data_IF_064144007186
#
_entry.id   IF_064144007186
#
_cell.length_a   1.000
_cell.length_b   1.000
_cell.length_c   1.000
_cell.angle_alpha   90.00
_cell.angle_beta   90.00
_cell.angle_gamma   90.00
#
_symmetry.space_group_name_H-M   'P 1'
#
loop_
_entity.id
_entity.type
_entity.pdbx_description
1 polymer ?
#
# COMPACT_ATOMS: atom_id res chain seq x y z
N UNK A 1 -19.99 -3.08 -47.60
CA UNK A 1 -19.95 -2.89 -45.67
C UNK A 1 -19.05 -2.35 -45.17
N UNK A 2 -19.51 -1.26 -44.64
CA UNK A 2 -19.05 0.11 -44.21
C UNK A 2 -18.05 -0.33 -43.13
N UNK A 3 -16.63 -0.04 -42.94
CA UNK A 3 -15.43 0.23 -41.73
C UNK A 3 -16.14 0.72 -40.65
N UNK A 4 -17.07 1.40 -40.85
CA UNK A 4 -17.90 1.89 -39.79
C UNK A 4 -18.90 0.71 -38.91
N UNK A 5 -19.29 0.72 -40.19
CA UNK A 5 -20.44 -0.36 -39.24
C UNK A 5 -20.01 -1.51 -38.72
N UNK A 6 -19.15 -2.23 -39.08
CA UNK A 6 -18.48 -3.81 -38.83
C UNK A 6 -17.51 -3.16 -37.53
N UNK A 7 -17.49 -1.98 -37.12
CA UNK A 7 -16.54 -1.44 -35.99
C UNK A 7 -17.78 -1.11 -34.60
N UNK A 8 -18.91 -0.70 -35.02
CA UNK A 8 -20.62 -0.67 -34.43
C UNK A 8 -20.51 -2.15 -33.93
N UNK A 9 -21.13 -2.90 -35.26
CA UNK A 9 -21.15 -4.09 -34.62
C UNK A 9 -20.17 -4.87 -33.54
N UNK A 10 -19.21 -4.66 -34.04
CA UNK A 10 -18.23 -5.25 -32.94
C UNK A 10 -18.04 -4.67 -31.45
N UNK A 11 -18.52 -3.66 -31.33
CA UNK A 11 -18.47 -3.11 -30.03
C UNK A 11 -19.63 -3.20 -29.20
N UNK A 12 -21.09 -3.73 -29.86
CA UNK A 12 -22.16 -3.72 -29.70
C UNK A 12 -21.96 -5.45 -29.24
N UNK A 13 -21.36 -6.10 -29.97
CA UNK A 13 -20.86 -7.48 -29.49
C UNK A 13 -20.18 -8.05 -28.10
N UNK A 14 -19.65 -6.86 -28.56
CA UNK A 14 -18.15 -6.85 -26.63
C UNK A 14 -19.31 -6.19 -25.70
N UNK A 15 -20.16 -5.24 -26.08
CA UNK A 15 -21.08 -4.79 -24.49
C UNK A 15 -21.91 -5.69 -24.31
N UNK A 16 -22.63 -6.85 -25.37
CA UNK A 16 -23.91 -7.31 -25.24
C UNK A 16 -23.16 -9.08 -24.06
N UNK A 17 -21.92 -8.92 -25.20
CA UNK A 17 -21.23 -10.30 -24.14
C UNK A 17 -21.37 -9.79 -22.82
N UNK A 18 -20.42 -8.39 -22.40
CA UNK A 18 -20.26 -8.18 -21.10
C UNK A 18 -21.50 -7.76 -20.04
N UNK A 19 -22.45 -7.29 -20.70
CA UNK A 19 -23.42 -7.84 -19.94
C UNK A 19 -24.47 -8.79 -19.46
N UNK A 20 -24.15 -10.13 -20.12
CA UNK A 20 -24.65 -11.11 -20.07
C UNK A 20 -23.44 -11.90 -18.78
N UNK A 21 -22.34 -11.82 -19.25
CA UNK A 21 -21.20 -12.02 -18.47
C UNK A 21 -21.78 -11.68 -17.30
N UNK A 22 -21.76 -10.04 -16.67
CA UNK A 22 -22.20 -9.59 -15.82
C UNK A 22 -23.73 -10.30 -14.84
N UNK A 23 -24.61 -10.80 -15.33
CA UNK A 23 -25.39 -11.66 -15.46
C UNK A 23 -25.54 -12.96 -14.31
N UNK A 24 -24.77 -13.46 -14.68
CA UNK A 24 -23.26 -14.45 -14.32
C UNK A 24 -22.20 -14.66 -13.06
N UNK A 25 -21.74 -13.29 -13.05
CA UNK A 25 -20.66 -12.68 -12.28
C UNK A 25 -21.79 -11.56 -11.47
N UNK A 26 -22.20 -11.85 -10.41
CA UNK A 26 -23.05 -10.22 -9.64
C UNK A 26 -21.95 -9.32 -9.41
N UNK A 27 -20.96 -9.93 -9.18
CA UNK A 27 -19.67 -9.37 -8.79
C UNK A 27 -18.59 -8.48 -9.30
N UNK A 28 -18.78 -8.63 -10.72
CA UNK A 28 -18.28 -8.37 -11.79
C UNK A 28 -18.97 -6.80 -11.90
N UNK A 29 -17.94 -5.41 -12.13
CA UNK A 29 -17.68 -4.32 -12.59
C UNK A 29 -16.40 -3.85 -13.36
N UNK A 30 -17.35 -3.62 -14.63
CA UNK A 30 -16.40 -3.16 -15.69
C UNK A 30 -15.36 -1.92 -15.26
N UNK A 31 -15.79 -1.04 -14.07
CA UNK A 31 -15.24 -0.29 -13.45
C UNK A 31 -13.99 -0.31 -12.94
N UNK A 32 -13.71 -1.38 -12.59
CA UNK A 32 -12.29 -2.36 -11.90
C UNK A 32 -11.63 -2.94 -12.88
N UNK A 33 -12.00 -2.83 -13.97
CA UNK A 33 -10.87 -3.07 -15.05
C UNK A 33 -10.67 -1.92 -16.13
N UNK A 34 -10.86 -0.92 -15.67
CA UNK A 34 -9.98 -0.14 -16.37
C UNK A 34 -8.81 0.25 -15.86
N UNK A 35 -7.81 0.57 -17.13
CA UNK A 35 -6.57 1.09 -16.73
C UNK A 35 -6.28 2.04 -16.00
N UNK A 36 -7.02 2.61 -14.79
CA UNK A 36 -6.73 3.44 -13.87
C UNK A 36 -7.04 2.52 -12.42
N UNK A 37 -7.63 1.27 -12.47
CA UNK A 37 -8.19 0.65 -11.56
C UNK A 37 -6.71 -0.80 -11.66
N UNK A 38 -6.68 -0.57 -12.82
CA UNK A 38 -5.41 -1.96 -12.97
C UNK A 38 -3.98 -1.51 -12.43
N UNK A 39 -3.58 -0.09 -12.64
CA UNK A 39 -2.54 0.72 -12.42
C UNK A 39 -2.45 1.15 -10.36
N UNK A 40 -3.71 1.21 -10.04
CA UNK A 40 -3.83 1.27 -8.74
C UNK A 40 -3.80 -0.10 -7.63
N UNK A 41 -4.41 -1.38 -8.90
CA UNK A 41 -4.45 -2.59 -8.01
C UNK A 41 -2.68 -2.94 -8.63
N UNK A 42 -2.13 -2.90 -9.49
CA UNK A 42 -0.69 -2.87 -9.27
C UNK A 42 0.69 -1.98 -7.82
N UNK A 43 0.48 -0.85 -8.20
CA UNK A 43 0.65 -0.02 -6.93
C UNK A 43 0.21 -0.73 -5.49
N UNK A 44 -0.61 -1.07 -5.33
CA UNK A 44 -1.27 -1.39 -4.42
C UNK A 44 -0.82 -3.11 -3.71
N UNK A 45 -0.38 -3.61 -4.64
CA UNK A 45 0.66 -4.85 -5.07
C UNK A 45 1.84 -4.89 -4.68
N UNK A 46 2.61 -3.56 -4.92
CA UNK A 46 3.86 -2.74 -4.45
C UNK A 46 3.74 -2.84 -3.40
N UNK A 47 3.12 -1.92 -2.45
CA UNK A 47 2.60 -1.51 -1.39
C UNK A 47 3.06 -2.75 -0.38
N UNK A 48 2.10 -3.83 -0.76
CA UNK A 48 2.03 -5.31 0.49
C UNK A 48 3.35 -5.94 -0.25
N UNK A 49 4.15 -6.18 -1.01
CA UNK A 49 5.29 -6.76 -1.33
C UNK A 49 6.40 -5.30 -0.52
N UNK A 50 6.43 -4.01 -0.79
CA UNK A 50 7.64 -3.33 0.10
C UNK A 50 7.51 -3.29 1.93
N UNK A 51 6.09 -3.60 2.05
CA UNK A 51 5.86 -3.81 3.62
C UNK A 51 6.35 -4.97 4.26
N UNK A 52 6.36 -6.15 3.58
CA UNK A 52 7.29 -7.33 3.65
C UNK A 52 8.72 -6.88 3.91
N UNK A 53 9.01 -6.26 2.53
CA UNK A 53 10.32 -5.82 2.22
C UNK A 53 11.37 -5.01 3.54
N UNK A 54 10.03 -4.21 4.30
CA UNK A 54 10.02 -3.39 5.66
C UNK A 54 10.49 -4.75 6.41
N UNK A 55 9.28 -5.33 6.69
CA UNK A 55 8.94 -5.98 8.02
C UNK A 55 10.86 -7.14 7.74
N UNK A 56 10.65 -8.11 7.11
CA UNK A 56 12.06 -8.37 7.08
C UNK A 56 13.45 -7.65 7.48
N UNK A 57 13.69 -6.45 6.95
CA UNK A 57 14.39 -5.73 7.79
C UNK A 57 14.37 -5.28 9.00
N UNK A 58 13.21 -4.76 9.48
CA UNK A 58 12.83 -4.71 10.93
C UNK A 58 13.75 -6.10 11.50
N UNK A 59 13.13 -7.27 11.08
CA UNK A 59 12.99 -8.50 11.55
C UNK A 59 14.58 -8.49 11.56
N UNK A 60 15.39 -7.86 10.76
CA UNK A 60 16.63 -8.25 10.79
C UNK A 60 17.63 -7.20 12.17
N UNK A 61 17.08 -6.22 12.03
CA UNK A 61 17.14 -5.04 13.23
C UNK A 61 17.23 -5.81 14.81
N UNK A 62 15.95 -6.42 14.75
CA UNK A 62 15.52 -6.70 15.57
C UNK A 62 16.71 -8.10 16.34
N UNK A 63 17.28 -8.54 15.48
CA UNK A 63 17.84 -9.84 15.98
C UNK A 63 19.49 -9.54 16.27
N UNK A 64 19.79 -8.39 15.81
CA UNK A 64 20.93 -7.73 15.64
C UNK A 64 21.14 -6.95 17.12
N UNK A 65 19.51 -6.52 17.37
CA UNK A 65 19.81 -4.90 18.37
C UNK A 65 19.18 -6.08 19.70
N UNK A 66 18.23 -6.84 19.48
CA UNK A 66 17.16 -7.35 20.62
C UNK A 66 15.95 -6.13 20.84
N UNK A 67 15.52 -5.08 19.65
CA UNK A 67 14.62 -4.31 20.33
C UNK A 67 14.25 -3.84 18.86
N UNK A 68 13.12 -3.52 18.35
CA UNK A 68 12.88 -2.15 17.00
C UNK A 68 13.26 -0.86 17.15
N UNK A 69 13.64 -0.32 15.89
CA UNK A 69 13.98 1.11 16.07
C UNK A 69 13.42 1.99 16.39
N UNK A 70 13.35 2.98 16.96
CA UNK A 70 13.65 4.17 17.68
C UNK A 70 12.93 3.67 19.22
N UNK A 71 12.51 4.75 19.93
CA UNK A 71 11.71 4.64 21.11
C UNK A 71 9.89 3.64 21.03
N UNK A 72 9.56 3.18 22.01
CA UNK A 72 8.36 2.63 22.08
C UNK A 72 7.10 3.96 22.24
N UNK A 73 6.33 3.71 21.35
CA UNK A 73 5.48 4.74 21.34
C UNK A 73 5.97 5.75 19.96
N UNK A 74 7.16 5.66 19.92
CA UNK A 74 7.56 6.30 18.24
C UNK A 74 6.55 5.99 17.23
N UNK A 75 5.99 6.93 15.79
CA UNK A 75 5.46 6.69 14.48
C UNK A 75 6.33 7.43 14.20
N UNK A 76 5.79 7.27 12.66
CA UNK A 76 6.03 8.21 11.59
C UNK A 76 6.36 7.36 10.46
N UNK A 77 6.26 8.57 9.40
CA UNK A 77 6.82 7.96 7.63
C UNK A 77 7.94 6.95 8.00
N UNK A 78 8.13 5.81 7.51
CA UNK A 78 10.03 4.84 7.97
C UNK A 78 10.82 5.39 6.80
N UNK A 79 10.33 6.46 6.15
CA UNK A 79 10.81 6.60 4.71
C UNK A 79 11.76 8.25 4.70
N UNK A 80 11.18 8.92 6.42
CA UNK A 80 10.95 9.88 6.64
C UNK A 80 12.72 10.68 6.64
N UNK A 81 12.58 11.84 5.99
CA UNK A 81 14.16 12.71 6.12
C UNK A 81 13.94 13.82 7.61
N UNK A 82 12.67 13.98 8.06
CA UNK A 82 12.97 14.73 8.84
C UNK A 82 12.87 14.09 10.56
N UNK A 83 12.17 12.84 10.47
CA UNK A 83 12.28 11.90 11.26
C UNK A 83 13.05 10.64 10.97
N UNK A 84 14.06 10.47 10.87
CA UNK A 84 14.79 9.45 9.96
C UNK A 84 15.47 8.17 10.86
N UNK A 85 14.81 8.54 12.36
CA UNK A 85 16.10 7.39 12.95
C UNK A 85 15.53 6.05 12.83
N UNK A 86 14.08 5.04 12.31
CA UNK A 86 13.74 4.50 11.80
C UNK A 86 14.02 3.70 10.97
N UNK A 87 14.48 5.04 9.85
CA UNK A 87 14.97 4.81 8.59
C UNK A 87 16.41 4.27 8.36
N UNK A 88 17.27 4.79 9.59
CA UNK A 88 18.93 5.10 9.08
C UNK A 88 19.35 3.75 9.93
N UNK A 89 17.97 3.28 10.63
CA UNK A 89 18.27 1.96 11.50
C UNK A 89 18.57 0.55 10.42
N UNK A 90 17.39 0.78 9.51
CA UNK A 90 17.07 -0.31 9.02
C UNK A 90 17.69 -0.37 7.07
N UNK A 91 18.00 0.64 6.97
CA UNK A 91 18.83 1.07 5.65
C UNK A 91 19.71 0.23 5.51
N UNK A 92 20.86 -0.41 6.36
CA UNK A 92 21.72 -1.08 6.14
C UNK A 92 21.06 -2.83 5.78
N UNK A 93 19.70 -3.01 6.18
CA UNK A 93 19.49 -4.00 5.34
C UNK A 93 19.10 -4.55 3.82
N UNK A 94 18.99 -3.41 3.36
CA UNK A 94 18.50 -3.11 2.21
C UNK A 94 19.89 -2.95 0.97
N UNK A 95 19.55 -3.97 -0.13
CA UNK A 95 20.88 -4.11 -0.96
C UNK A 95 21.54 -2.54 -1.43
N UNK A 96 21.22 -1.64 -1.66
CA UNK A 96 21.30 -0.10 -1.74
C UNK A 96 21.37 0.74 -0.82
N UNK A 97 20.91 0.41 0.55
CA UNK A 97 20.19 1.49 1.20
C UNK A 97 18.87 1.93 0.81
N UNK A 98 18.39 1.49 0.45
CA UNK A 98 17.20 2.19 -0.48
C UNK A 98 16.05 1.44 0.50
N UNK A 99 15.61 2.42 1.34
CA UNK A 99 14.15 1.95 1.88
C UNK A 99 13.15 2.57 0.56
N UNK A 100 11.83 1.51 0.98
CA UNK A 100 11.02 1.19 -0.51
C UNK A 100 10.11 2.54 -0.05
N UNK A 101 9.68 3.30 -0.82
CA UNK A 101 8.60 4.41 -1.03
C UNK A 101 7.34 3.91 -1.49
N UNK A 102 6.37 4.69 -1.54
CA UNK A 102 4.97 4.42 -2.14
C UNK A 102 5.20 4.84 -3.00
N UNK A 103 4.49 4.05 -4.29
CA UNK A 103 4.41 4.37 -5.58
C UNK A 103 3.61 5.13 -6.28
N UNK A 104 3.29 5.82 -5.12
CA UNK A 104 2.54 7.13 -5.73
C UNK A 104 2.99 8.20 -5.40
N UNK A 105 3.79 8.19 -4.10
CA UNK A 105 3.82 9.51 -3.99
C UNK A 105 5.25 10.12 -4.74
N UNK A 106 5.28 10.91 -5.47
CA UNK A 106 5.74 11.97 -6.19
C UNK A 106 6.45 12.97 -5.46
N UNK A 107 6.16 13.24 -3.85
CA UNK A 107 6.62 13.89 -3.19
C UNK A 107 6.29 13.75 -2.05
N UNK A 108 8.00 13.40 -1.15
CA UNK A 108 8.33 12.97 0.14
C UNK A 108 7.24 12.80 1.54
N UNK A 109 6.00 12.98 1.69
CA UNK A 109 4.98 13.04 2.95
C UNK A 109 3.52 12.04 2.67
N UNK A 110 3.68 11.42 1.94
CA UNK A 110 2.94 10.06 1.81
C UNK A 110 3.74 8.73 1.43
N UNK A 111 3.25 8.17 2.56
CA UNK A 111 4.46 6.65 2.62
C UNK A 111 3.88 5.48 3.61
N UNK A 112 4.83 4.76 3.73
CA UNK A 112 4.63 3.53 5.05
C UNK A 112 4.71 4.13 5.99
N UNK A 113 3.87 3.61 7.08
CA UNK A 113 3.98 4.65 8.32
C UNK A 113 4.51 3.37 9.28
N UNK A 114 5.29 3.61 10.36
CA UNK A 114 5.43 2.70 11.13
C UNK A 114 5.41 2.91 12.61
N UNK A 115 5.23 1.89 13.39
CA UNK A 115 4.94 2.50 14.43
C UNK A 115 5.47 1.24 15.67
N UNK A 116 5.88 1.92 16.62
CA UNK A 116 7.01 0.99 17.41
C UNK A 116 5.35 0.69 18.57
N UNK A 117 4.85 -0.01 19.08
CA UNK A 117 3.92 -0.49 19.73
C UNK A 117 4.45 -0.46 21.31
N UNK A 118 5.23 -1.64 21.27
CA UNK A 118 6.01 -2.00 22.69
C UNK A 118 7.39 -2.54 22.28
N UNK A 119 7.95 -3.07 23.67
CA UNK A 119 9.41 -3.63 23.40
C UNK A 119 9.12 -4.77 22.62
N UNK A 120 8.10 -5.26 21.83
CA UNK A 120 8.47 -6.72 21.46
C UNK A 120 6.98 -6.57 20.03
N UNK A 121 6.60 -5.48 19.83
CA UNK A 121 5.50 -5.41 18.35
C UNK A 121 5.87 -3.89 17.80
N UNK A 122 5.28 -4.15 16.63
CA UNK A 122 5.51 -2.85 15.82
C UNK A 122 4.19 -3.17 14.77
N UNK A 123 3.94 -2.10 14.15
CA UNK A 123 3.14 -2.25 13.05
C UNK A 123 3.52 -1.37 11.78
N UNK A 124 3.57 -1.75 10.43
CA UNK A 124 3.66 -0.98 9.66
C UNK A 124 2.06 -1.41 8.89
N UNK A 125 2.42 0.27 7.93
CA UNK A 125 0.91 0.71 7.84
C UNK A 125 1.08 1.32 6.28
N UNK A 126 -0.18 1.33 5.61
CA UNK A 126 -0.34 1.49 4.07
C UNK A 126 -1.88 2.25 3.76
N UNK A 127 -2.00 3.26 2.69
CA UNK A 127 -2.83 3.14 2.18
C UNK A 127 -3.06 2.41 0.49
N UNK A 128 -3.98 1.82 0.72
CA UNK A 128 -4.59 1.14 -0.85
C UNK A 128 -5.21 1.80 -1.54
N UNK A 129 -4.98 1.71 -2.50
CA UNK A 129 -6.04 2.90 -3.28
C UNK A 129 -7.29 2.18 -3.92
N UNK A 130 -6.78 0.81 -3.82
CA UNK A 130 -8.18 -0.49 -4.54
C UNK A 130 -8.93 -0.80 -2.99
N UNK A 131 -9.91 0.01 -2.53
CA UNK A 131 -10.78 -0.17 -1.49
C UNK A 131 -12.08 -1.49 -1.80
N UNK A 132 -11.97 -2.43 -0.78
CA UNK A 132 -13.21 -3.22 -0.97
C UNK A 132 -14.12 -2.76 0.34
N UNK A 133 -15.33 -2.73 0.40
CA UNK A 133 -16.84 -2.47 1.04
C UNK A 133 -16.19 -2.48 2.58
N UNK A 134 -15.73 -3.72 2.81
CA UNK A 134 -14.98 -4.25 3.91
C UNK A 134 -13.74 -4.10 4.61
N UNK A 135 -13.24 -2.90 3.74
CA UNK A 135 -11.47 -2.94 4.06
C UNK A 135 -11.40 -2.36 5.71
N UNK A 136 -10.58 -2.61 6.50
CA UNK A 136 -10.52 -2.00 7.67
C UNK A 136 -10.08 -0.79 7.32
N UNK A 137 -9.91 0.10 9.19
CA UNK A 137 -9.59 1.25 9.09
C UNK A 137 -8.70 1.12 10.17
N UNK A 138 -7.15 1.88 10.03
CA UNK A 138 -6.54 1.30 11.59
C UNK A 138 -6.01 2.79 11.66
N UNK A 139 -6.20 3.08 13.02
CA UNK A 139 -5.80 4.40 13.93
C UNK A 139 -4.82 3.73 14.80
N UNK A 140 -3.90 5.00 15.01
CA UNK A 140 -3.39 4.72 15.93
C UNK A 140 -3.19 6.33 17.24
N UNK A 141 -3.32 6.27 18.38
CA UNK A 141 -3.47 7.29 18.91
C UNK A 141 -2.14 7.61 19.28
N UNK A 142 -1.76 9.29 19.31
CA UNK A 142 -0.58 10.08 19.95
C UNK A 142 -0.02 10.08 18.07
N UNK A 143 -0.10 9.45 17.14
CA UNK A 143 0.46 9.17 15.80
C UNK A 143 0.10 10.40 14.94
N UNK A 144 -0.62 11.36 15.27
CA UNK A 144 -1.28 12.62 14.45
C UNK A 144 -0.87 13.56 14.26
N UNK A 145 0.08 13.99 14.46
CA UNK A 145 1.25 14.47 13.52
C UNK A 145 1.49 14.58 12.60
N UNK A 146 1.18 13.68 12.02
CA UNK A 146 2.11 13.23 10.55
C UNK A 146 1.19 13.65 9.32
N UNK A 147 1.58 14.08 8.38
CA UNK A 147 0.39 14.84 7.53
C UNK A 147 -0.20 13.97 6.75
N UNK A 148 -0.49 11.95 6.95
CA UNK A 148 -1.29 11.57 6.48
C UNK A 148 -2.74 11.05 7.19
N UNK A 149 -2.92 11.61 8.20
CA UNK A 149 -4.26 11.83 9.23
C UNK A 149 -4.79 9.93 9.01
N UNK A 150 -3.75 9.48 9.95
CA UNK A 150 -4.42 8.71 10.84
C UNK A 150 -5.19 7.27 10.35
N UNK A 151 -5.48 7.37 9.06
CA UNK A 151 -6.69 5.88 9.20
C UNK A 151 -5.44 5.14 7.27
N UNK A 152 -5.22 4.58 8.46
CA UNK A 152 -4.66 3.21 7.07
C UNK A 152 -5.37 2.10 6.92
N UNK A 153 -5.30 1.65 5.90
CA UNK A 153 -6.24 0.38 5.10
C UNK A 153 -6.08 -0.96 5.18
N UNK A 154 -4.52 -0.85 5.28
CA UNK A 154 -4.20 -2.24 5.02
C UNK A 154 -2.58 -2.19 6.47
N UNK A 155 -2.46 -3.04 6.73
CA UNK A 155 -1.84 -3.29 7.78
C UNK A 155 -0.64 -4.53 8.29
N UNK A 156 0.63 -4.47 8.40
CA UNK A 156 1.36 -5.50 8.81
C UNK A 156 1.88 -5.43 10.03
N UNK A 157 1.73 -6.74 11.25
CA UNK A 157 2.22 -6.40 12.56
C UNK A 157 3.38 -7.49 12.74
N UNK A 158 3.79 -7.66 13.73
CA UNK A 158 4.96 -8.71 14.40
C UNK A 158 3.84 -9.00 15.56
#
# INVERSE_FOLDING_TARGET
MDRFIKVVVFLALIYGSLVAYSYFNPNFQLSKYTPVALIASNRDNTRKDDLKRIQQALGFYWRDHGSYPAAVGWCGFISSTLYPQAKEAIETYFPNGEVPKDPSSAESNTGYFYVHVDSRHYALLAHLETLTGDSPVYEYKGCNNWPSGGNYNYQVTN
#
